data_IF_073659644015
#
_entry.id   IF_073659644015
#
_cell.length_a   1.000
_cell.length_b   1.000
_cell.length_c   1.000
_cell.angle_alpha   90.00
_cell.angle_beta   90.00
_cell.angle_gamma   90.00
#
_symmetry.space_group_name_H-M   'P 1'
#
loop_
_entity.id
_entity.type
_entity.pdbx_description
1 polymer ?
#
# COMPACT_ATOMS: atom_id res chain seq x y z
N UNK A 1 -3.37 -34.48 5.94
CA UNK A 1 -2.73 -33.55 6.45
C UNK A 1 -1.38 -33.15 5.95
N UNK A 2 -1.61 -32.51 4.82
CA UNK A 2 -0.54 -31.68 4.04
C UNK A 2 0.05 -30.39 4.71
N UNK A 3 1.25 -30.33 5.27
CA UNK A 3 2.05 -29.57 5.54
C UNK A 3 2.78 -28.76 4.03
N UNK A 4 1.88 -27.53 3.69
CA UNK A 4 2.32 -26.79 2.89
C UNK A 4 3.36 -26.25 3.67
N UNK A 5 4.66 -26.19 2.72
CA UNK A 5 6.13 -25.49 3.42
C UNK A 5 5.24 -24.16 2.94
N UNK A 6 5.41 -23.89 3.89
CA UNK A 6 4.42 -21.61 3.65
C UNK A 6 6.35 -21.24 3.82
N UNK A 7 6.72 -20.56 2.70
CA UNK A 7 7.87 -19.98 2.44
C UNK A 7 7.86 -18.79 3.62
N UNK A 8 9.41 -18.47 3.95
CA UNK A 8 9.17 -17.51 5.46
C UNK A 8 8.39 -16.20 4.86
N UNK A 9 8.03 -15.64 5.60
CA UNK A 9 7.07 -14.53 5.42
C UNK A 9 7.56 -12.79 4.86
N UNK A 10 6.72 -12.37 3.99
CA UNK A 10 7.55 -11.19 3.70
C UNK A 10 7.94 -10.38 4.34
N UNK A 11 6.84 -10.25 5.60
CA UNK A 11 6.53 -8.80 6.92
C UNK A 11 6.14 -10.02 7.80
N UNK A 12 6.53 -9.93 9.01
CA UNK A 12 6.76 -10.35 9.88
C UNK A 12 6.39 -8.90 11.12
N UNK A 13 5.37 -9.17 12.01
CA UNK A 13 4.79 -8.39 13.06
C UNK A 13 4.82 -9.05 14.02
N UNK A 14 5.67 -8.58 15.34
CA UNK A 14 5.41 -9.25 16.42
C UNK A 14 4.58 -8.81 17.66
N UNK A 15 4.12 -8.71 18.06
CA UNK A 15 3.55 -8.42 19.87
C UNK A 15 3.45 -6.66 19.60
N UNK A 16 3.13 -6.11 18.42
CA UNK A 16 3.01 -4.96 18.44
C UNK A 16 1.84 -4.35 19.37
N UNK A 17 1.97 -3.32 19.70
CA UNK A 17 1.67 -2.02 20.75
C UNK A 17 1.97 -0.69 20.75
N UNK A 18 0.79 0.24 20.60
CA UNK A 18 0.96 1.54 19.87
C UNK A 18 -0.11 2.13 21.02
N UNK A 19 0.52 3.19 21.59
CA UNK A 19 0.05 4.24 22.58
C UNK A 19 0.32 5.97 21.55
N UNK A 20 -1.04 6.03 21.48
CA UNK A 20 -0.86 7.87 21.02
C UNK A 20 -1.91 8.84 22.18
N UNK A 21 -1.23 9.98 22.58
CA UNK A 21 -2.13 10.67 23.48
C UNK A 21 -3.02 10.37 24.92
N UNK A 22 -2.15 9.31 25.44
CA UNK A 22 -2.57 8.57 26.25
C UNK A 22 -4.01 7.32 25.95
N UNK A 23 -4.17 7.27 24.80
CA UNK A 23 -5.14 6.21 24.12
C UNK A 23 -4.13 5.00 23.52
N UNK A 24 -4.49 3.89 23.84
CA UNK A 24 -3.83 2.64 23.36
C UNK A 24 -4.94 2.12 21.65
N UNK A 25 -4.27 2.17 20.64
CA UNK A 25 -4.90 2.04 19.04
C UNK A 25 -4.80 0.83 19.36
N UNK A 26 -3.76 -0.12 19.51
CA UNK A 26 -3.69 -1.46 19.48
C UNK A 26 -2.81 -2.28 20.40
N UNK A 27 -2.89 -3.12 21.01
CA UNK A 27 -2.17 -3.89 21.93
C UNK A 27 -2.17 -5.46 21.30
N UNK A 28 -0.57 -6.11 21.48
CA UNK A 28 -0.10 -7.28 21.27
C UNK A 28 -0.60 -7.84 19.50
N UNK A 29 -0.52 -7.41 18.97
CA UNK A 29 -0.75 -7.60 17.66
C UNK A 29 -0.03 -8.22 16.94
N UNK A 30 -0.01 -9.12 16.37
CA UNK A 30 0.66 -10.20 15.64
C UNK A 30 -0.11 -10.03 14.26
N UNK A 31 0.60 -10.08 12.99
CA UNK A 31 0.56 -11.14 12.28
C UNK A 31 1.54 -10.92 10.89
N UNK A 32 1.44 -12.17 10.33
CA UNK A 32 2.72 -12.78 8.93
C UNK A 32 2.16 -12.87 8.19
N UNK A 33 2.88 -12.19 6.89
CA UNK A 33 2.16 -11.85 5.53
C UNK A 33 3.54 -12.89 4.65
N UNK A 34 2.73 -13.41 3.66
CA UNK A 34 3.05 -14.62 3.06
C UNK A 34 2.97 -14.11 1.47
N UNK A 35 3.55 -14.49 0.57
CA UNK A 35 3.69 -14.36 -0.53
C UNK A 35 2.23 -14.73 -0.99
N UNK A 36 1.53 -13.97 -2.12
CA UNK A 36 0.21 -14.68 -2.24
C UNK A 36 -1.09 -14.11 -1.45
N UNK A 37 -0.69 -13.49 -0.63
CA UNK A 37 -1.87 -12.91 0.42
C UNK A 37 -2.41 -11.57 0.23
N UNK A 38 -3.89 -11.22 0.74
CA UNK A 38 -4.14 -9.80 0.49
C UNK A 38 -4.67 -10.22 1.68
N UNK A 39 -3.78 -8.72 2.81
CA UNK A 39 -4.35 -8.30 4.10
C UNK A 39 -5.53 -7.31 3.73
N UNK A 40 -6.33 -6.98 4.42
CA UNK A 40 -7.09 -6.25 4.45
C UNK A 40 -7.16 -5.23 6.28
N UNK A 41 -7.01 -4.10 6.57
CA UNK A 41 -6.66 -3.96 7.34
C UNK A 41 -8.19 -3.04 7.55
N UNK A 42 -8.94 -3.43 8.47
CA UNK A 42 -10.17 -2.47 9.25
C UNK A 42 -10.18 -2.10 10.32
N UNK A 43 -11.09 -1.15 10.70
CA UNK A 43 -11.47 -0.52 12.01
C UNK A 43 -11.61 1.12 11.63
N UNK A 44 -12.23 1.92 12.89
CA UNK A 44 -12.93 2.75 12.80
C UNK A 44 -12.31 3.94 12.23
N UNK A 45 -12.26 5.46 12.29
CA UNK A 45 -11.33 6.04 12.34
C UNK A 45 -10.83 6.63 12.78
N UNK A 46 -9.61 6.81 13.43
CA UNK A 46 -8.49 7.08 14.16
C UNK A 46 -8.07 5.41 15.40
N UNK A 47 -8.65 4.82 14.64
CA UNK A 47 -8.43 2.95 15.26
C UNK A 47 -6.84 2.76 15.08
N UNK A 48 -6.12 3.45 14.21
CA UNK A 48 -4.49 3.61 14.05
C UNK A 48 -4.26 3.00 12.62
N UNK A 49 -5.10 2.78 11.57
CA UNK A 49 -4.36 1.80 10.87
C UNK A 49 -3.33 2.40 10.10
N UNK A 50 -3.59 4.02 9.63
CA UNK A 50 -2.42 4.48 9.02
C UNK A 50 -1.34 4.44 10.13
N UNK A 51 -0.89 4.09 11.32
CA UNK A 51 0.02 4.54 12.27
C UNK A 51 0.37 2.86 11.99
N UNK A 52 0.23 1.79 12.06
CA UNK A 52 0.10 0.71 12.19
C UNK A 52 0.91 0.35 10.46
N UNK A 53 0.04 0.72 9.20
CA UNK A 53 1.02 0.87 8.26
C UNK A 53 1.69 1.58 8.22
N UNK A 54 2.55 2.90 8.72
CA UNK A 54 3.74 3.91 8.95
C UNK A 54 4.57 2.59 9.74
N UNK A 55 4.86 2.11 10.86
CA UNK A 55 5.10 0.86 11.38
C UNK A 55 5.90 -0.38 10.53
N UNK A 56 4.59 -1.10 9.73
CA UNK A 56 4.95 -1.96 9.18
C UNK A 56 6.27 -1.76 7.75
N UNK A 57 5.86 -0.33 7.21
CA UNK A 57 6.88 0.36 6.34
C UNK A 57 7.95 0.52 6.97
N UNK A 58 8.20 0.20 7.84
CA UNK A 58 9.52 1.45 8.45
C UNK A 58 9.57 2.63 8.74
N UNK A 59 8.74 3.49 8.13
CA UNK A 59 8.30 5.03 8.35
C UNK A 59 8.31 5.54 10.42
N UNK A 60 7.81 4.52 10.77
CA UNK A 60 8.18 4.87 12.03
C UNK A 60 8.70 3.86 13.19
N UNK A 61 9.74 4.16 13.87
CA UNK A 61 10.97 3.42 14.23
C UNK A 61 11.13 3.63 15.62
N UNK A 62 9.88 4.35 15.97
CA UNK A 62 10.39 4.45 17.57
C UNK A 62 8.86 4.90 18.16
N UNK A 63 8.43 4.74 19.15
CA UNK A 63 7.09 5.25 20.23
C UNK A 63 5.83 3.80 19.76
N UNK A 64 6.27 2.78 19.71
CA UNK A 64 5.91 1.29 19.55
C UNK A 64 6.11 0.05 20.01
N UNK A 65 5.81 -0.83 20.71
CA UNK A 65 6.57 -1.66 21.20
C UNK A 65 6.35 -3.01 19.92
N UNK A 66 7.11 -4.03 20.64
CA UNK A 66 6.93 -5.31 19.61
C UNK A 66 8.27 -5.07 18.81
N UNK A 67 7.99 -5.96 17.38
CA UNK A 67 8.94 -5.98 16.64
C UNK A 67 8.28 -6.23 14.91
N UNK A 68 9.23 -5.56 14.06
CA UNK A 68 8.78 -5.93 12.69
C UNK A 68 9.87 -6.16 11.51
N UNK A 69 9.75 -7.37 11.14
CA UNK A 69 10.78 -8.12 10.03
C UNK A 69 10.64 -8.05 8.96
N UNK A 70 10.84 -7.48 7.97
CA UNK A 70 10.75 -7.77 6.23
C UNK A 70 12.01 -8.33 6.33
N UNK A 71 11.49 -9.49 5.15
CA UNK A 71 12.64 -10.25 4.64
C UNK A 71 12.40 -9.61 2.38
N UNK A 72 11.48 -8.58 2.14
CA UNK A 72 11.55 -7.59 1.29
C UNK A 72 11.52 -6.08 1.81
N UNK A 73 11.96 -5.14 0.50
CA UNK A 73 11.94 -3.64 0.87
C UNK A 73 10.24 -3.27 0.20
N UNK A 74 9.14 -3.39 0.88
CA UNK A 74 8.11 -2.57 0.47
C UNK A 74 8.01 -1.57 -0.01
N UNK A 75 6.78 -1.66 -1.60
CA UNK A 75 6.52 -0.65 -2.08
C UNK A 75 5.59 -0.21 -1.03
N UNK A 76 5.73 1.19 -0.54
CA UNK A 76 4.61 2.32 0.13
C UNK A 76 3.43 3.34 -0.50
N UNK A 77 2.83 3.39 -0.28
CA UNK A 77 1.80 4.29 -1.07
C UNK A 77 0.88 4.50 0.24
N UNK A 78 1.34 5.64 0.97
CA UNK A 78 0.39 6.27 1.69
C UNK A 78 -0.86 7.04 1.38
N UNK A 79 -1.42 7.55 2.85
CA UNK A 79 -2.97 8.03 2.43
C UNK A 79 -2.59 9.27 1.68
N UNK A 80 -1.84 10.31 1.53
CA UNK A 80 -1.62 11.35 1.16
C UNK A 80 -0.95 11.04 -0.22
N UNK A 81 -0.85 11.34 -1.44
CA UNK A 81 -0.28 11.38 -2.64
C UNK A 81 1.20 11.61 -2.74
N UNK A 82 2.34 10.89 -2.45
CA UNK A 82 3.35 11.68 -2.53
C UNK A 82 3.86 12.60 -3.68
N UNK A 83 3.33 13.19 -4.19
CA UNK A 83 3.30 14.13 -5.62
C UNK A 83 3.98 15.28 -5.51
N UNK A 84 4.87 15.77 -5.84
CA UNK A 84 5.77 16.68 -6.23
C UNK A 84 4.92 17.99 -6.76
N UNK A 85 4.61 19.17 -6.31
CA UNK A 85 3.34 19.92 -7.03
C UNK A 85 4.28 20.99 -8.80
N UNK A 86 5.85 20.36 -8.20
CA UNK A 86 6.54 21.71 -9.19
C UNK A 86 6.85 20.67 -10.43
N UNK A 87 6.73 19.44 -10.21
CA UNK A 87 7.37 18.54 -11.01
C UNK A 87 5.95 18.11 -11.77
N UNK A 88 6.41 17.34 -13.06
CA UNK A 88 5.23 16.46 -13.99
C UNK A 88 5.25 15.53 -13.74
N UNK A 89 3.97 14.64 -13.89
CA UNK A 89 3.47 12.85 -13.84
C UNK A 89 4.94 12.23 -13.80
N UNK A 90 5.22 12.54 -14.68
CA UNK A 90 6.24 11.92 -15.61
C UNK A 90 7.88 11.90 -14.77
N UNK A 91 8.37 13.07 -14.07
CA UNK A 91 8.99 13.41 -13.36
C UNK A 91 9.13 13.12 -11.88
N UNK A 92 7.56 12.87 -11.49
CA UNK A 92 7.36 12.74 -10.37
C UNK A 92 7.39 10.89 -9.79
N UNK A 93 7.23 10.18 -11.12
CA UNK A 93 7.68 8.62 -11.77
C UNK A 93 9.18 8.38 -11.45
N UNK A 94 9.89 9.33 -12.41
CA UNK A 94 11.23 9.22 -12.19
C UNK A 94 11.88 9.73 -11.17
N UNK A 95 11.43 10.38 -10.14
CA UNK A 95 12.02 10.50 -8.79
C UNK A 95 11.46 9.60 -7.83
N UNK A 96 11.34 8.17 -8.22
CA UNK A 96 10.63 7.60 -7.06
C UNK A 96 11.95 6.93 -6.45
N UNK A 97 11.71 7.22 -5.18
CA UNK A 97 13.25 7.13 -4.14
C UNK A 97 13.23 5.04 -4.00
N UNK A 98 12.62 4.74 -4.16
CA UNK A 98 12.87 3.11 -3.89
C UNK A 98 14.19 2.32 -4.60
N UNK A 99 15.28 3.27 -4.90
CA UNK A 99 16.18 3.24 -5.63
C UNK A 99 16.58 1.48 -6.98
N UNK A 100 15.14 0.98 -7.32
CA UNK A 100 15.04 0.68 -8.48
C UNK A 100 15.40 1.45 -9.45
N UNK A 101 15.63 1.41 -10.88
CA UNK A 101 17.00 2.13 -11.82
C UNK A 101 15.77 3.30 -12.11
N UNK A 102 16.54 3.83 -13.05
CA UNK A 102 15.68 4.96 -13.77
C UNK A 102 14.73 4.31 -14.77
N UNK A 103 13.37 4.27 -14.96
CA UNK A 103 12.45 3.48 -15.67
C UNK A 103 12.68 4.41 -17.08
N UNK A 104 12.82 4.03 -17.85
CA UNK A 104 12.27 4.79 -19.31
C UNK A 104 11.03 5.40 -19.62
N UNK A 105 10.99 6.93 -20.43
CA UNK A 105 9.67 7.46 -20.53
C UNK A 105 8.64 6.50 -21.02
N UNK A 106 9.03 5.34 -22.08
CA UNK A 106 7.74 4.50 -22.66
C UNK A 106 7.75 3.73 -21.50
N UNK A 107 7.66 3.45 -20.27
CA UNK A 107 7.49 2.52 -19.26
C UNK A 107 6.84 3.66 -18.40
N UNK A 108 6.99 4.73 -18.01
CA UNK A 108 6.47 5.88 -17.50
C UNK A 108 5.03 6.37 -17.95
N UNK A 109 5.33 6.34 -19.26
CA UNK A 109 3.76 6.49 -19.95
C UNK A 109 3.06 5.65 -20.52
N UNK A 110 3.25 4.46 -20.28
CA UNK A 110 2.34 3.22 -19.86
C UNK A 110 1.73 2.91 -18.92
N UNK A 111 2.81 3.25 -17.59
CA UNK A 111 2.05 3.62 -16.69
C UNK A 111 0.58 4.11 -16.25
N UNK A 112 1.13 5.85 -16.90
CA UNK A 112 0.15 6.73 -16.72
C UNK A 112 -0.71 6.60 -17.68
N UNK A 113 -0.54 6.42 -18.70
CA UNK A 113 -1.90 5.44 -19.28
C UNK A 113 -2.63 4.45 -18.74
N UNK A 114 -2.15 3.40 -18.43
CA UNK A 114 -2.96 2.25 -17.23
C UNK A 114 -3.64 2.96 -16.38
N UNK A 115 -3.42 4.59 -15.50
CA UNK A 115 -4.21 4.90 -15.06
C UNK A 115 -4.98 6.00 -15.26
N UNK A 116 -5.28 5.95 -16.35
CA UNK A 116 -6.12 7.04 -17.08
C UNK A 116 -5.33 8.69 -17.11
N UNK A 117 -4.06 8.63 -17.18
CA UNK A 117 -3.35 9.79 -17.07
C UNK A 117 -2.52 9.78 -18.86
N UNK A 118 -3.14 9.71 -19.74
CA UNK A 118 -2.53 9.80 -21.21
C UNK A 118 -2.53 11.42 -21.42
N UNK A 119 -1.63 12.04 -22.18
CA UNK A 119 -1.69 13.24 -22.48
C UNK A 119 -1.52 14.19 -21.25
N UNK A 120 -1.20 13.67 -19.51
CA UNK A 120 -1.11 14.51 -18.87
C UNK A 120 0.60 14.20 -18.47
N UNK A 121 1.26 13.76 -18.82
CA UNK A 121 2.89 13.31 -18.53
C UNK A 121 3.88 14.64 -18.24
N UNK A 122 3.32 15.42 -19.34
CA UNK A 122 4.81 16.84 -19.03
C UNK A 122 3.89 17.64 -18.31
N UNK A 123 2.63 17.26 -17.75
CA UNK A 123 1.96 19.45 -17.01
C UNK A 123 2.57 19.13 -15.75
N UNK A 124 2.47 20.54 -15.31
CA UNK A 124 2.91 20.51 -13.89
C UNK A 124 2.06 19.58 -12.83
N UNK A 125 2.22 19.19 -12.23
CA UNK A 125 1.57 18.20 -11.28
C UNK A 125 0.35 19.34 -10.11
N UNK A 126 0.43 20.56 -10.02
CA UNK A 126 0.01 21.75 -9.02
C UNK A 126 -1.81 21.82 -9.92
N UNK A 127 -1.45 21.86 -11.23
CA UNK A 127 -2.71 21.77 -12.06
C UNK A 127 -3.56 20.50 -11.62
N UNK A 128 -3.11 19.39 -11.69
CA UNK A 128 -3.74 18.23 -11.55
C UNK A 128 -4.81 18.10 -10.53
N UNK A 129 -6.08 17.89 -10.64
CA UNK A 129 -7.17 17.12 -9.09
C UNK A 129 -6.79 16.10 -8.13
N UNK A 130 -7.16 16.34 -6.75
CA UNK A 130 -7.08 15.22 -6.11
C UNK A 130 -6.47 13.72 -6.50
N UNK A 131 -7.77 13.60 -7.38
CA UNK A 131 -8.15 12.29 -8.21
C UNK A 131 -6.98 11.93 -9.11
N UNK A 132 -6.07 12.73 -9.93
CA UNK A 132 -4.94 12.76 -10.83
C UNK A 132 -4.07 12.51 -10.23
N UNK A 133 -4.01 13.52 -8.91
CA UNK A 133 -2.73 13.53 -7.81
C UNK A 133 -2.11 11.66 -7.40
N UNK A 134 -4.22 11.22 -6.64
CA UNK A 134 -4.02 9.70 -6.57
C UNK A 134 -3.26 8.76 -7.84
N UNK A 135 -3.71 9.07 -8.88
CA UNK A 135 -3.35 8.19 -9.80
C UNK A 135 -2.65 8.05 -10.31
N UNK A 136 -1.33 9.52 -10.06
CA UNK A 136 -0.01 9.50 -10.22
C UNK A 136 0.76 8.66 -9.17
N UNK A 137 0.47 8.61 -7.71
CA UNK A 137 0.34 7.54 -6.93
C UNK A 137 0.19 6.31 -7.52
N UNK A 138 -1.02 5.73 -7.45
CA UNK A 138 -1.15 4.33 -8.50
C UNK A 138 -0.20 4.21 -9.96
N UNK A 139 0.25 5.35 -10.28
CA UNK A 139 1.19 4.56 -11.28
C UNK A 139 2.36 3.77 -11.11
N UNK A 140 2.91 3.75 -9.85
CA UNK A 140 4.09 3.25 -8.99
C UNK A 140 3.65 1.64 -8.68
N UNK A 141 2.56 1.69 -9.06
CA UNK A 141 2.20 -0.01 -8.80
C UNK A 141 2.82 -1.01 -10.26
N UNK A 142 2.75 -0.21 -11.33
CA UNK A 142 3.02 -0.63 -12.44
C UNK A 142 4.40 -0.30 -12.74
N UNK A 143 5.02 0.26 -12.19
CA UNK A 143 6.23 0.32 -12.09
C UNK A 143 7.21 -0.26 -11.62
N UNK A 144 6.87 -1.05 -9.96
CA UNK A 144 7.52 -1.41 -9.24
C UNK A 144 7.36 -2.99 -9.12
N UNK A 145 8.66 -3.19 -8.96
CA UNK A 145 8.81 -4.77 -8.75
C UNK A 145 9.20 -5.33 -7.28
N UNK A 146 8.72 -4.40 -6.56
CA UNK A 146 8.25 -5.09 -5.00
C UNK A 146 7.38 -6.36 -4.96
N UNK A 147 7.92 -6.84 -4.20
CA UNK A 147 7.04 -8.07 -4.00
C UNK A 147 6.02 -7.71 -2.92
N UNK A 148 6.25 -6.89 -1.55
CA UNK A 148 5.07 -6.39 -1.10
C UNK A 148 4.20 -5.43 -1.09
N UNK A 149 3.35 -4.92 -1.17
CA UNK A 149 2.96 -3.91 -0.91
C UNK A 149 2.11 -3.01 -0.14
N UNK A 150 2.29 -2.27 0.37
CA UNK A 150 1.54 -1.68 1.61
C UNK A 150 0.62 -0.22 1.48
N UNK A 151 -0.51 -0.17 1.19
CA UNK A 151 -1.37 0.73 0.51
C UNK A 151 -2.49 1.48 1.49
N UNK A 152 -2.07 2.77 1.94
CA UNK A 152 -3.47 3.25 2.61
C UNK A 152 -4.06 4.13 2.09
N UNK A 153 -5.36 3.57 2.35
CA UNK A 153 -6.73 3.86 1.13
C UNK A 153 -6.55 4.53 0.11
N UNK A 154 -6.00 3.37 -0.86
CA UNK A 154 -5.78 3.46 -2.48
C UNK A 154 -6.83 4.13 -2.98
N UNK A 155 -7.93 3.42 -2.69
CA UNK A 155 -8.80 4.07 -3.46
C UNK A 155 -9.70 5.27 -3.10
N UNK A 156 -9.23 6.08 -2.43
CA UNK A 156 -9.85 7.26 -1.98
C UNK A 156 -9.25 8.20 -3.23
N UNK A 157 -10.35 9.26 -3.56
CA UNK A 157 -10.37 9.78 -4.51
C UNK A 157 -10.37 9.50 -6.30
N UNK A 158 -10.68 8.47 -6.67
CA UNK A 158 -10.98 7.67 -7.51
C UNK A 158 -12.01 6.96 -8.14
N UNK A 159 -12.84 7.04 -9.43
CA UNK A 159 -14.12 6.61 -9.95
C UNK A 159 -14.03 4.90 -9.89
N UNK A 160 -14.95 4.68 -9.78
CA UNK A 160 -15.36 3.06 -9.54
C UNK A 160 -14.37 2.56 -10.89
N UNK A 161 -14.46 2.76 -12.36
CA UNK A 161 -13.74 2.18 -12.93
C UNK A 161 -12.25 2.31 -12.45
N UNK A 162 -11.69 3.32 -12.07
CA UNK A 162 -10.08 3.38 -11.02
C UNK A 162 -10.17 2.07 -10.04
N UNK A 163 -11.25 2.56 -9.40
CA UNK A 163 -10.98 1.53 -7.94
C UNK A 163 -11.46 -0.08 -8.83
N UNK A 164 -12.07 -1.06 -10.68
CA UNK A 164 -12.09 -1.63 -10.66
C UNK A 164 -10.63 -2.54 -11.14
N UNK A 165 -9.92 -0.99 -12.00
CA UNK A 165 -8.83 -1.72 -12.41
C UNK A 165 -7.66 -1.34 -11.35
N UNK A 166 -7.41 -0.95 -10.08
CA UNK A 166 -6.81 -1.16 -9.53
C UNK A 166 -6.65 -2.11 -8.36
N UNK A 167 -8.15 -2.85 -8.36
CA UNK A 167 -8.88 -3.75 -7.52
C UNK A 167 -7.83 -5.15 -8.63
N UNK A 168 -8.21 -4.99 -9.62
CA UNK A 168 -7.64 -6.13 -10.86
C UNK A 168 -5.98 -6.25 -10.76
N UNK A 169 -5.42 -5.26 -10.89
CA UNK A 169 -3.88 -5.24 -10.00
C UNK A 169 -3.61 -5.54 -9.03
N UNK A 170 -4.21 -5.47 -8.14
CA UNK A 170 -3.90 -6.00 -6.62
C UNK A 170 -4.21 -7.57 -6.91
N UNK A 171 -5.15 -8.39 -7.62
CA UNK A 171 -5.20 -9.43 -7.66
C UNK A 171 -4.18 -10.66 -8.44
N UNK A 172 -3.73 -9.34 -9.48
CA UNK A 172 -2.43 -9.87 -10.55
C UNK A 172 -1.35 -10.10 -9.98
N UNK A 173 -0.88 -9.44 -8.98
CA UNK A 173 0.43 -8.91 -7.96
C UNK A 173 0.25 -10.59 -7.07
N UNK A 174 -0.97 -10.59 -6.25
CA UNK A 174 -1.40 -11.62 -5.25
C UNK A 174 -0.93 -12.74 -6.04
N UNK A 175 -1.62 -12.76 -7.34
CA UNK A 175 -1.50 -14.18 -8.21
C UNK A 175 -0.11 -14.47 -8.52
N UNK A 176 0.35 -13.61 -9.24
CA UNK A 176 2.24 -13.29 -9.85
C UNK A 176 3.28 -13.76 -8.43
N UNK A 177 2.36 -13.79 -7.03
CA UNK A 177 3.46 -14.19 -5.97
C UNK A 177 4.13 -12.93 -5.23
N UNK A 178 3.14 -11.72 -5.54
CA UNK A 178 3.75 -10.96 -4.56
C UNK A 178 2.84 -11.27 -3.45
N UNK A 179 2.97 -10.36 -2.61
CA UNK A 179 1.36 -9.43 -1.26
C UNK A 179 1.14 -8.35 -1.15
N UNK A 180 0.08 -8.44 -0.76
CA UNK A 180 -0.48 -6.90 -0.41
C UNK A 180 -1.11 -6.58 0.98
N UNK A 181 -0.63 -5.50 1.45
CA UNK A 181 -0.99 -4.97 3.00
C UNK A 181 -2.01 -3.61 2.77
N UNK A 182 -2.86 -3.60 2.79
CA UNK A 182 -3.65 -2.36 2.58
C UNK A 182 -5.18 -1.95 3.77
N UNK A 183 -5.00 -0.69 3.77
CA UNK A 183 -6.53 -0.15 4.68
C UNK A 183 -7.70 0.07 3.48
N UNK A 184 -9.19 -0.13 3.70
CA UNK A 184 -10.00 0.25 2.44
C UNK A 184 -11.19 0.50 3.75
N UNK A 185 -12.20 1.52 3.29
CA UNK A 185 -13.34 1.73 3.91
C UNK A 185 -14.34 1.05 2.83
N UNK A 186 -13.65 0.73 1.74
CA UNK A 186 -14.71 0.03 0.26
C UNK A 186 -14.31 -1.66 0.80
N UNK A 187 -15.69 -2.29 0.73
CA UNK A 187 -15.36 -3.63 0.03
C UNK A 187 -14.54 -4.02 -1.14
N UNK A 188 -13.58 -5.23 -1.03
CA UNK A 188 -12.87 -5.84 -1.96
C UNK A 188 -13.83 -6.41 -2.64
N UNK A 189 -13.65 -6.40 -4.39
CA UNK A 189 -14.09 -7.12 -4.91
C UNK A 189 -12.89 -8.18 -5.71
N UNK A 190 -12.41 -8.55 -5.42
CA UNK A 190 -11.29 -9.45 -6.06
C UNK A 190 -11.33 -10.94 -5.84
N UNK A 191 -10.74 -11.39 -6.98
CA UNK A 191 -11.12 -13.26 -7.09
C UNK A 191 -10.11 -14.12 -6.17
N UNK A 192 -8.66 -13.08 -4.99
CA UNK A 192 -8.43 -14.11 -4.17
C UNK A 192 -8.73 -14.11 -2.79
N UNK A 193 -8.20 -14.70 -2.04
CA UNK A 193 -8.52 -14.96 -1.06
C UNK A 193 -7.86 -13.55 -0.24
N UNK A 194 -9.11 -12.78 0.51
CA UNK A 194 -8.58 -11.87 1.96
C UNK A 194 -8.75 -12.18 3.02
N UNK A 195 -7.40 -11.70 3.67
CA UNK A 195 -7.15 -12.06 4.97
C UNK A 195 -8.08 -10.04 5.44
N UNK A 196 -8.27 -10.23 6.91
CA UNK A 196 -8.82 -9.50 7.51
C UNK A 196 -8.32 -9.28 8.65
N UNK A 197 -7.58 -8.21 9.17
CA UNK A 197 -7.33 -7.70 10.31
C UNK A 197 -8.00 -6.49 10.68
N UNK A 198 -8.69 -6.97 12.14
CA UNK A 198 -9.95 -5.69 12.73
C UNK A 198 -8.94 -5.20 13.61
N UNK A 199 -8.82 -3.60 13.34
CA UNK A 199 -8.34 -2.77 14.67
C UNK A 199 -9.50 -2.44 15.90
N UNK A 200 -9.83 -3.27 16.65
CA UNK A 200 -10.94 -2.49 17.46
C UNK A 200 -10.27 -2.46 18.65
N UNK A 201 -10.76 -1.49 19.26
CA UNK A 201 -10.46 -0.73 20.56
C UNK A 201 -10.01 -1.23 21.80
N UNK A 202 -8.73 -1.70 22.13
CA UNK A 202 -8.56 -2.31 23.86
C UNK A 202 -8.98 -3.95 23.58
N UNK A 203 -8.79 -4.29 22.75
CA UNK A 203 -9.53 -6.31 22.39
C UNK A 203 -8.92 -6.47 20.91
N UNK A 204 -7.54 -7.24 20.94
CA UNK A 204 -7.45 -8.09 20.17
C UNK A 204 -7.77 -9.84 20.51
N UNK A 205 -8.80 -10.45 19.58
CA UNK A 205 -8.90 -11.98 20.03
C UNK A 205 -8.42 -12.85 19.54
#
# INVERSE_FOLDING_TARGET
MSSSAAGAPLLAAQSLSLVRGGRELFCELSVDVYAGQLWQIEGSNGAGKTSLMRILCGLSRYGFDGKVLRSVTPLHLGHQPAVKALLSPRENLQWHLSGEGLYSDEQIDTALARVGLCGYEDIPSHTLSAGQHRRVNLARLFLSEARLWLLDEPFTAIDKQGVDETQALLASHVDGGGAVVMTSHQPLQVTCNVHTLNLVHGVVP
#
